data_IF_451036719364
#
_entry.id   IF_451036719364
#
_cell.length_a   1.000
_cell.length_b   1.000
_cell.length_c   1.000
_cell.angle_alpha   90.00
_cell.angle_beta   90.00
_cell.angle_gamma   90.00
#
_symmetry.space_group_name_H-M   'P 1'
#
loop_
_entity.id
_entity.type
_entity.pdbx_description
1 polymer ?
#
# COMPACT_ATOMS: atom_id res chain seq x y z
N UNK A 1 4.80 12.27 18.51
CA UNK A 1 5.35 10.82 17.50
C UNK A 1 3.67 9.80 17.56
N UNK A 2 3.47 9.75 16.77
CA UNK A 2 2.15 8.79 16.81
C UNK A 2 2.64 7.50 17.57
N UNK A 3 2.04 6.80 18.10
CA UNK A 3 1.74 5.37 18.66
C UNK A 3 1.74 4.53 17.53
N UNK A 4 2.80 3.82 17.69
CA UNK A 4 2.85 2.51 16.33
C UNK A 4 1.70 1.72 16.01
N UNK A 5 0.96 1.67 17.43
CA UNK A 5 -0.18 0.51 17.16
C UNK A 5 -1.04 1.93 16.83
N UNK A 6 -1.47 2.76 16.81
CA UNK A 6 -2.16 3.81 16.10
C UNK A 6 -2.00 4.04 14.45
N UNK A 7 -0.31 4.09 14.13
CA UNK A 7 -0.19 4.43 12.78
C UNK A 7 -0.64 3.05 11.75
N UNK A 8 -0.53 2.05 12.94
CA UNK A 8 -0.91 0.44 12.37
C UNK A 8 -1.94 0.65 11.86
N UNK A 9 -2.63 1.04 12.42
CA UNK A 9 -3.73 1.19 12.52
C UNK A 9 -4.56 1.79 11.23
N UNK A 10 -4.40 3.34 11.29
CA UNK A 10 -4.50 4.69 10.09
C UNK A 10 -4.54 4.03 8.65
N UNK A 11 -2.98 3.39 8.88
CA UNK A 11 -2.11 2.59 7.11
C UNK A 11 -3.48 2.04 7.06
N UNK A 12 -4.17 0.75 7.68
CA UNK A 12 -5.23 0.32 7.70
C UNK A 12 -6.75 0.40 6.51
N UNK A 13 -6.96 1.51 7.50
CA UNK A 13 -8.02 2.53 7.24
C UNK A 13 -7.82 3.06 6.13
N UNK A 14 -6.70 3.42 5.40
CA UNK A 14 -6.27 4.22 4.60
C UNK A 14 -6.36 3.35 2.88
N UNK A 15 -5.83 2.23 3.76
CA UNK A 15 -5.25 1.39 2.65
C UNK A 15 -6.95 0.84 2.28
N UNK A 16 -8.00 0.93 2.85
CA UNK A 16 -9.48 0.13 2.58
C UNK A 16 -10.39 1.39 2.18
N UNK A 17 -10.09 2.32 2.33
CA UNK A 17 -10.79 3.14 1.42
C UNK A 17 -10.53 4.37 0.89
N UNK A 18 -10.13 3.87 -0.33
CA UNK A 18 -9.56 4.75 -1.20
C UNK A 18 -10.91 5.36 -2.10
N UNK A 19 -11.63 4.46 -2.35
CA UNK A 19 -12.62 4.94 -3.25
C UNK A 19 -12.34 4.62 -4.55
N UNK A 20 -11.62 3.63 -5.13
CA UNK A 20 -11.43 3.12 -5.91
C UNK A 20 -11.34 1.40 -5.40
N UNK A 21 -12.43 0.40 -6.33
CA UNK A 21 -12.70 -0.38 -6.18
C UNK A 21 -11.55 -1.87 -5.97
N UNK A 22 -10.64 -1.68 -7.14
CA UNK A 22 -9.46 -2.09 -7.38
C UNK A 22 -8.66 -1.75 -6.79
N UNK A 23 -8.15 -0.41 -5.97
CA UNK A 23 -7.20 -0.28 -4.84
C UNK A 23 -7.93 -0.83 -3.92
N UNK A 24 -9.41 -0.47 -3.77
CA UNK A 24 -9.25 -0.84 -2.03
C UNK A 24 -9.21 -2.26 -1.98
N UNK A 25 -9.70 -3.42 -3.19
CA UNK A 25 -9.00 -4.16 -3.10
C UNK A 25 -7.91 -5.33 -2.43
N UNK A 26 -6.82 -4.68 -3.63
CA UNK A 26 -5.79 -4.55 -3.54
C UNK A 26 -4.83 -4.33 -1.90
N UNK A 27 -5.27 -3.11 -1.90
CA UNK A 27 -4.34 -2.24 -0.91
C UNK A 27 -5.12 -2.48 0.24
N UNK A 28 -6.15 -2.76 0.38
CA UNK A 28 -7.15 -3.16 1.60
C UNK A 28 -6.69 -4.42 1.93
N UNK A 29 -6.60 -5.35 1.29
CA UNK A 29 -6.17 -6.63 1.70
C UNK A 29 -4.54 -6.48 2.33
N UNK A 30 -4.07 -6.03 1.77
CA UNK A 30 -2.63 -6.10 1.49
C UNK A 30 -2.42 -5.25 3.01
N UNK A 31 -2.91 -4.27 2.81
CA UNK A 31 -3.09 -2.92 4.60
C UNK A 31 -3.73 -4.02 5.49
N UNK A 32 -3.88 -5.29 5.57
CA UNK A 32 -3.91 -6.45 6.41
C UNK A 32 -2.72 -6.24 7.11
N UNK A 33 -1.83 -6.61 6.65
CA UNK A 33 -0.10 -6.99 6.84
C UNK A 33 0.39 -5.62 7.50
N UNK A 34 -0.11 -4.34 7.71
CA UNK A 34 0.23 -3.06 8.33
C UNK A 34 0.17 -3.47 9.62
N UNK A 35 -0.91 -4.17 10.17
CA UNK A 35 -0.66 -4.48 11.69
C UNK A 35 0.63 -5.20 12.33
N UNK A 36 1.15 -5.93 11.11
CA UNK A 36 2.67 -6.71 11.68
C UNK A 36 3.46 -6.00 11.54
N UNK A 37 3.55 -4.68 10.86
CA UNK A 37 5.05 -4.08 10.02
C UNK A 37 5.49 -3.37 11.32
N UNK A 38 6.76 -3.06 11.11
CA UNK A 38 7.23 -1.96 11.72
C UNK A 38 7.79 -1.14 11.17
N UNK A 39 8.30 0.04 12.18
CA UNK A 39 7.75 1.57 11.58
C UNK A 39 8.30 1.78 10.40
N UNK A 40 9.96 1.24 9.83
CA UNK A 40 10.43 1.30 8.47
C UNK A 40 9.14 1.04 7.31
N UNK A 41 8.79 -0.14 7.72
CA UNK A 41 7.57 -0.84 6.70
C UNK A 41 6.00 0.41 6.28
N UNK A 42 5.80 0.29 7.35
CA UNK A 42 5.05 1.25 7.82
C UNK A 42 5.04 3.04 7.45
N UNK A 43 6.39 2.86 7.00
CA UNK A 43 6.90 4.87 6.10
C UNK A 43 6.81 4.39 4.89
N UNK A 44 7.31 3.34 4.18
CA UNK A 44 7.12 2.65 3.10
C UNK A 44 5.85 2.94 2.75
N UNK A 45 5.30 2.29 2.94
CA UNK A 45 3.95 1.84 2.66
C UNK A 45 2.63 3.48 3.01
N UNK A 46 3.25 4.20 3.57
CA UNK A 46 2.51 5.43 3.64
C UNK A 46 2.86 6.34 2.42
N UNK A 47 3.91 5.94 2.25
CA UNK A 47 4.82 7.00 1.11
C UNK A 47 3.71 6.28 -0.24
N UNK A 48 3.84 4.83 -0.46
CA UNK A 48 2.84 4.22 -1.50
C UNK A 48 1.34 4.80 -1.30
N UNK A 49 1.03 5.21 -0.42
CA UNK A 49 -0.29 5.62 -0.32
C UNK A 49 -0.60 6.67 -0.62
N UNK A 50 0.65 7.75 -0.22
CA UNK A 50 0.01 9.21 -0.45
C UNK A 50 0.07 9.14 -2.28
N UNK A 51 0.01 8.23 -2.98
CA UNK A 51 -0.19 8.72 -4.50
C UNK A 51 -1.49 8.42 -4.85
N UNK A 52 -1.96 9.04 -6.10
CA UNK A 52 -3.09 9.19 -6.81
C UNK A 52 -3.57 7.99 -6.69
N UNK A 53 -4.76 6.99 -7.16
CA UNK A 53 -5.65 6.02 -7.28
C UNK A 53 -4.78 5.21 -8.85
N UNK A 54 -4.54 6.51 -9.93
CA UNK A 54 -4.79 7.05 -10.96
C UNK A 54 -3.35 6.32 -11.08
N UNK A 55 -2.23 6.66 -10.42
CA UNK A 55 -0.95 6.49 -10.72
C UNK A 55 -0.64 5.04 -10.36
N UNK A 56 -1.62 4.54 -8.41
CA UNK A 56 -1.32 3.33 -8.44
C UNK A 56 -1.86 2.21 -9.31
N UNK A 57 -2.82 2.44 -9.66
CA UNK A 57 -3.80 1.51 -10.42
C UNK A 57 -2.91 1.18 -12.18
N UNK A 58 -2.11 2.02 -12.53
CA UNK A 58 -1.45 2.36 -13.65
C UNK A 58 -0.07 1.46 -13.38
N UNK A 59 0.54 1.44 -11.99
CA UNK A 59 1.32 0.83 -11.26
C UNK A 59 1.27 -1.22 -11.14
N UNK A 60 0.14 -1.28 -10.40
CA UNK A 60 -0.09 -2.51 -10.35
C UNK A 60 -0.69 -3.43 -11.97
N UNK A 61 -1.49 -2.85 -12.30
CA UNK A 61 -2.60 -3.23 -13.37
C UNK A 61 -2.03 -2.78 -14.67
N UNK A 62 -1.07 -1.94 -14.57
CA UNK A 62 -0.95 -1.70 -16.41
C UNK A 62 0.63 -1.72 -16.73
N UNK A 63 1.37 -1.96 -15.64
CA UNK A 63 2.96 -2.16 -15.67
C UNK A 63 3.56 -1.15 -15.89
N UNK A 64 3.19 0.32 -15.39
CA UNK A 64 3.47 1.36 -15.25
C UNK A 64 4.56 1.51 -14.28
N UNK A 65 5.00 2.62 -14.78
CA UNK A 65 6.57 2.77 -14.17
C UNK A 65 6.48 2.81 -12.27
N UNK A 66 7.83 2.63 -11.62
CA UNK A 66 7.41 2.64 -10.58
C UNK A 66 7.95 4.18 -10.23
N UNK A 67 6.88 5.21 -9.21
CA UNK A 67 7.23 6.17 -8.91
C UNK A 67 8.68 6.65 -8.33
N UNK A 68 9.45 7.26 -8.55
CA UNK A 68 10.89 7.87 -7.44
C UNK A 68 10.00 7.60 -6.34
N UNK A 69 11.18 7.13 -5.51
CA UNK A 69 11.20 7.35 -3.88
C UNK A 69 10.49 6.00 -3.62
N UNK A 70 9.49 5.45 -3.98
CA UNK A 70 8.95 4.21 -3.76
C UNK A 70 9.45 3.00 -3.62
N UNK A 71 9.85 2.33 -2.41
CA UNK A 71 10.42 1.00 -2.20
C UNK A 71 9.99 0.09 -3.70
N UNK A 72 10.96 -0.29 -3.85
CA UNK A 72 10.89 -1.52 -4.77
C UNK A 72 10.47 -3.04 -4.46
N UNK A 73 11.29 -3.30 -3.32
CA UNK A 73 10.75 -4.57 -2.52
C UNK A 73 9.35 -4.57 -2.07
N UNK A 74 8.76 -3.29 -1.42
CA UNK A 74 7.19 -3.25 -0.81
C UNK A 74 6.06 -3.46 -2.44
N UNK A 75 6.85 -2.98 -3.42
CA UNK A 75 6.55 -2.80 -4.83
C UNK A 75 6.08 -4.56 -5.57
N UNK A 76 7.34 -4.93 -5.07
CA UNK A 76 7.12 -6.65 -5.56
C UNK A 76 6.47 -7.18 -5.32
N UNK A 77 6.67 -6.97 -3.61
CA UNK A 77 5.69 -7.54 -2.66
C UNK A 77 4.61 -7.71 -2.88
N UNK A 78 3.72 -6.14 -3.60
CA UNK A 78 2.21 -6.28 -3.35
C UNK A 78 1.72 -6.92 -5.06
N UNK A 79 2.95 -7.17 -5.78
CA UNK A 79 2.59 -7.50 -7.01
C UNK A 79 2.93 -9.23 -6.94
N UNK A 80 3.75 -9.89 -5.89
CA UNK A 80 3.23 -10.96 -6.24
C UNK A 80 2.49 -11.41 -4.65
N UNK A 81 1.74 -10.51 -4.36
CA UNK A 81 0.15 -10.82 -3.23
C UNK A 81 -1.03 -10.84 -4.43
N UNK A 82 -0.94 -9.70 -5.33
CA UNK A 82 -1.61 -9.40 -6.13
C UNK A 82 -2.64 -10.75 -6.83
N UNK A 83 -0.93 -11.57 -6.97
CA UNK A 83 -1.34 -13.32 -7.82
C UNK A 83 -2.40 -13.92 -6.71
N UNK A 84 -2.11 -13.97 -5.34
CA UNK A 84 -2.74 -15.07 -4.42
C UNK A 84 -4.15 -14.21 -4.37
N UNK A 85 -5.01 -13.35 -5.06
CA UNK A 85 -5.77 -12.86 -4.74
C UNK A 85 -7.19 -13.33 -5.69
#
# INVERSE_FOLDING_TARGET
MENISIYRKRLLYQSQHRGMREMDFLLGEFGKKALSMDRADLEDFEFLLSFPDQTLYALFFDNGPLPSGVSESLVNELHNFKKTL
#
